data_IF_574158869286
#
_entry.id   IF_574158869286
#
_cell.length_a   1.000
_cell.length_b   1.000
_cell.length_c   1.000
_cell.angle_alpha   90.00
_cell.angle_beta   90.00
_cell.angle_gamma   90.00
#
_symmetry.space_group_name_H-M   'P 1'
#
loop_
_entity.id
_entity.type
_entity.pdbx_description
1 polymer ?
#
# COMPACT_ATOMS: atom_id res chain seq x y z
N UNK A 1 15.12 -20.36 9.18
CA UNK A 1 13.90 -19.29 8.85
C UNK A 1 13.36 -19.03 10.96
N UNK A 2 13.42 -17.85 10.11
CA UNK A 2 12.92 -16.66 11.87
C UNK A 2 11.64 -15.95 11.63
N UNK A 3 10.83 -15.41 12.54
CA UNK A 3 9.89 -14.50 12.09
C UNK A 3 9.99 -12.98 13.05
N UNK A 4 9.50 -12.13 12.72
CA UNK A 4 9.24 -10.98 13.62
C UNK A 4 7.51 -10.62 13.58
N UNK A 5 6.75 -10.37 14.44
CA UNK A 5 5.69 -9.57 14.48
C UNK A 5 5.79 -7.61 14.42
N UNK A 6 5.45 -7.32 13.20
CA UNK A 6 5.90 -5.60 13.42
C UNK A 6 4.48 -5.25 13.62
N UNK A 7 4.79 -3.77 14.58
CA UNK A 7 4.03 -3.05 14.78
C UNK A 7 3.67 -1.99 13.55
N UNK A 8 3.18 -2.29 12.78
CA UNK A 8 2.34 -1.33 11.10
C UNK A 8 1.16 -1.39 10.62
N UNK A 9 0.90 0.75 10.92
CA UNK A 9 -0.47 0.67 10.47
C UNK A 9 -0.57 0.34 8.62
N UNK A 10 -1.75 -0.34 8.61
CA UNK A 10 -2.55 -0.29 7.27
C UNK A 10 -3.82 0.66 7.24
N UNK A 11 -3.27 1.42 5.87
CA UNK A 11 -4.62 2.73 5.65
C UNK A 11 -4.87 1.96 3.89
N UNK A 12 -5.97 1.86 3.92
CA UNK A 12 -6.87 1.84 2.83
C UNK A 12 -6.77 3.09 2.06
N UNK A 13 -6.24 3.39 1.02
CA UNK A 13 -6.30 4.73 0.24
C UNK A 13 -7.29 4.73 -1.03
N UNK A 14 -8.45 4.84 -1.45
CA UNK A 14 -9.15 4.63 -2.61
C UNK A 14 -9.61 6.19 -3.32
N UNK A 15 -10.46 5.77 -4.22
CA UNK A 15 -11.14 6.91 -5.02
C UNK A 15 -12.98 6.72 -5.45
N UNK A 16 -13.74 7.41 -5.67
CA UNK A 16 -14.67 6.99 -6.01
C UNK A 16 -14.54 5.92 -7.51
N UNK A 17 -15.27 4.85 -7.77
CA UNK A 17 -15.16 3.98 -9.12
C UNK A 17 -15.46 5.10 -10.35
N UNK A 18 -14.21 4.58 -10.56
CA UNK A 18 -14.40 5.46 -12.24
C UNK A 18 -15.25 5.33 -13.05
N UNK A 19 -16.18 6.26 -12.83
CA UNK A 19 -17.35 6.29 -14.08
C UNK A 19 -16.92 6.35 -15.49
N UNK A 20 -17.30 5.65 -16.09
CA UNK A 20 -16.79 5.19 -17.75
C UNK A 20 -17.55 6.86 -18.34
N UNK A 21 -16.55 7.47 -18.95
CA UNK A 21 -17.48 8.75 -19.99
C UNK A 21 -17.52 8.09 -21.24
N UNK A 22 -17.89 9.20 -22.03
CA UNK A 22 -18.19 9.19 -23.20
C UNK A 22 -16.86 8.46 -23.53
N UNK A 23 -16.61 7.05 -24.66
CA UNK A 23 -15.95 7.20 -25.44
C UNK A 23 -14.78 6.72 -25.03
N UNK A 24 -14.12 5.57 -24.24
CA UNK A 24 -12.75 4.84 -23.76
C UNK A 24 -12.29 6.05 -22.58
N UNK A 25 -12.31 7.36 -22.50
CA UNK A 25 -11.51 7.78 -21.49
C UNK A 25 -12.50 7.71 -19.62
N UNK A 26 -11.32 6.87 -18.78
CA UNK A 26 -12.07 6.37 -17.45
C UNK A 26 -11.50 7.82 -17.16
N UNK A 27 -12.29 8.72 -16.01
CA UNK A 27 -11.94 9.59 -14.86
C UNK A 27 -10.89 9.10 -14.64
N UNK A 28 -9.94 10.01 -14.47
CA UNK A 28 -7.84 10.12 -13.40
C UNK A 28 -8.89 9.55 -12.28
N UNK A 29 -8.00 8.37 -11.48
CA UNK A 29 -8.16 8.08 -10.45
C UNK A 29 -7.69 8.62 -9.35
N UNK A 30 -8.31 9.59 -8.68
CA UNK A 30 -7.71 10.91 -7.90
C UNK A 30 -6.91 10.40 -6.75
N UNK A 31 -7.39 9.21 -6.29
CA UNK A 31 -6.25 9.06 -5.35
C UNK A 31 -4.67 8.88 -5.73
N UNK A 32 -4.80 7.84 -6.69
CA UNK A 32 -3.43 7.76 -7.65
C UNK A 32 -2.84 8.87 -7.46
N UNK A 33 -3.27 9.91 -8.57
CA UNK A 33 -2.71 11.14 -8.41
C UNK A 33 -2.31 11.68 -7.44
N UNK A 34 -3.51 11.87 -6.80
CA UNK A 34 -2.76 12.05 -5.05
C UNK A 34 -1.81 11.44 -4.41
N UNK A 35 -1.95 10.55 -4.39
CA UNK A 35 -0.15 9.82 -3.82
C UNK A 35 0.95 9.80 -4.46
N UNK A 36 0.25 9.94 -5.68
CA UNK A 36 1.97 10.17 -6.88
C UNK A 36 1.93 11.80 -6.62
N UNK A 37 1.90 12.44 -6.48
CA UNK A 37 1.98 13.51 -6.15
C UNK A 37 2.69 14.42 -4.48
N UNK A 38 2.21 12.83 -4.11
CA UNK A 38 2.87 13.27 -2.39
C UNK A 38 3.78 12.38 -2.04
N UNK A 39 4.01 11.17 -2.73
CA UNK A 39 5.07 10.08 -2.33
C UNK A 39 6.16 10.18 -3.26
N UNK A 40 7.55 9.81 -3.03
CA UNK A 40 8.55 9.86 -3.55
C UNK A 40 8.57 9.06 -5.41
N UNK A 41 8.00 7.73 -5.14
CA UNK A 41 8.45 6.75 -6.18
C UNK A 41 6.66 6.85 -6.95
N UNK A 42 7.33 6.77 -8.05
CA UNK A 42 6.31 6.49 -9.15
C UNK A 42 5.05 4.99 -8.72
N UNK A 43 3.78 6.32 -8.17
CA UNK A 43 2.45 5.52 -8.06
C UNK A 43 1.77 4.97 -9.14
N UNK A 44 1.88 5.88 -10.14
CA UNK A 44 1.11 5.54 -11.55
C UNK A 44 0.86 4.57 -12.01
N UNK A 45 2.35 4.19 -11.93
CA UNK A 45 2.44 2.92 -12.82
C UNK A 45 3.23 1.61 -12.06
N UNK A 46 2.74 1.69 -10.78
CA UNK A 46 2.74 0.68 -10.24
C UNK A 46 2.02 -0.45 -10.26
N UNK A 47 1.72 -1.63 -11.10
CA UNK A 47 0.78 -2.49 -11.59
C UNK A 47 0.19 -3.13 -10.24
N UNK A 48 -1.20 -3.75 -10.42
CA UNK A 48 -1.79 -4.44 -9.44
C UNK A 48 -1.10 -5.30 -9.39
N UNK A 49 -1.68 -5.66 -8.00
CA UNK A 49 -0.52 -6.93 -6.97
C UNK A 49 0.88 -6.67 -6.85
N UNK A 50 1.53 -5.27 -7.49
CA UNK A 50 3.05 -4.93 -7.10
C UNK A 50 2.94 -4.10 -5.76
N UNK A 51 4.11 -3.85 -5.17
CA UNK A 51 4.58 -2.42 -4.40
C UNK A 51 5.59 -2.32 -4.38
N UNK A 52 5.33 -0.97 -3.79
CA UNK A 52 6.99 -0.62 -4.03
C UNK A 52 7.17 0.77 -2.79
N UNK A 53 8.33 0.69 -2.00
CA UNK A 53 8.76 1.68 -1.11
C UNK A 53 8.85 3.30 -1.65
N UNK A 54 8.32 4.33 -0.64
CA UNK A 54 7.97 5.33 -0.95
C UNK A 54 8.50 6.31 0.46
N UNK A 55 8.97 7.81 0.45
CA UNK A 55 8.90 8.59 1.12
C UNK A 55 8.08 9.53 1.07
N UNK A 56 7.41 9.87 2.27
CA UNK A 56 6.35 11.40 2.28
C UNK A 56 7.77 12.41 2.79
N UNK A 57 7.27 12.87 2.04
CA UNK A 57 8.46 14.82 2.47
C UNK A 57 8.03 15.82 3.03
N UNK A 58 8.72 16.73 3.39
CA UNK A 58 8.63 17.79 3.76
C UNK A 58 8.88 18.68 2.39
N UNK A 59 8.33 20.12 2.39
CA UNK A 59 9.02 21.10 1.13
C UNK A 59 10.15 21.22 1.32
N UNK A 60 10.92 21.24 2.24
CA UNK A 60 12.99 21.11 2.37
C UNK A 60 12.99 19.75 1.85
N UNK A 61 12.27 18.64 1.53
CA UNK A 61 12.88 17.25 1.35
C UNK A 61 13.42 16.70 2.35
N UNK A 62 13.37 17.55 3.77
CA UNK A 62 13.33 16.35 4.91
C UNK A 62 11.88 15.32 5.13
N UNK A 63 12.29 13.91 5.33
CA UNK A 63 11.46 12.76 5.34
C UNK A 63 10.31 12.95 6.81
N UNK A 64 9.48 13.24 6.04
CA UNK A 64 8.31 13.27 7.78
C UNK A 64 7.65 11.43 7.77
N UNK A 65 8.14 10.53 7.18
CA UNK A 65 7.41 9.29 7.08
C UNK A 65 7.90 8.43 5.77
N UNK A 66 7.99 6.54 6.04
CA UNK A 66 8.39 6.27 4.85
C UNK A 66 6.90 4.99 4.66
N UNK A 67 6.29 4.44 3.20
CA UNK A 67 5.82 3.94 2.90
C UNK A 67 6.36 2.51 2.15
N UNK A 68 5.67 1.50 2.71
CA UNK A 68 5.21 0.40 1.46
C UNK A 68 4.23 0.74 0.94
N UNK A 69 3.66 0.61 -0.43
CA UNK A 69 2.53 1.02 -0.95
C UNK A 69 2.32 0.27 -1.86
N UNK A 70 1.31 -0.98 -1.37
CA UNK A 70 0.81 -1.59 -2.11
C UNK A 70 -0.77 -1.26 -3.10
N UNK A 71 -0.69 -1.39 -4.33
CA UNK A 71 -1.21 -1.37 -5.44
C UNK A 71 -2.65 -2.98 -5.37
N UNK A 72 -3.68 -2.68 -4.78
CA UNK A 72 -4.47 -3.81 -5.00
C UNK A 72 -5.86 -3.33 -5.90
N UNK A 73 -5.85 -3.44 -7.01
CA UNK A 73 -7.11 -3.25 -8.06
C UNK A 73 -6.92 -1.89 -8.59
N UNK A 74 -8.27 -1.37 -7.72
CA UNK A 74 -8.88 0.30 -8.10
C UNK A 74 -8.49 0.61 -6.64
N UNK A 75 -7.97 0.40 -5.43
CA UNK A 75 -6.82 0.99 -3.99
C UNK A 75 -5.94 0.47 -3.88
N UNK A 76 -5.04 1.13 -3.07
CA UNK A 76 -4.01 0.99 -2.15
C UNK A 76 -3.73 0.96 -0.89
N UNK A 77 -2.82 0.14 -0.47
CA UNK A 77 -2.87 -0.20 1.15
C UNK A 77 -1.11 1.30 1.68
N UNK A 78 -1.26 1.76 2.15
CA UNK A 78 -0.08 1.89 2.76
C UNK A 78 0.57 1.53 4.36
N UNK A 79 1.50 1.41 4.14
CA UNK A 79 1.78 0.38 5.60
C UNK A 79 3.55 1.14 5.95
N UNK A 80 3.24 1.93 7.20
CA UNK A 80 3.98 2.56 7.79
C UNK A 80 4.37 2.30 9.30
N UNK A 81 5.12 3.08 10.06
CA UNK A 81 5.29 2.92 11.01
C UNK A 81 4.70 3.89 12.09
N UNK A 82 4.27 4.80 11.11
CA UNK A 82 3.62 5.84 11.71
C UNK A 82 1.88 5.62 12.38
N UNK A 83 1.31 5.93 13.04
CA UNK A 83 0.08 5.97 13.38
C UNK A 83 -0.72 6.10 12.39
N UNK A 84 -1.71 5.32 11.90
CA UNK A 84 -2.55 5.82 11.15
C UNK A 84 -3.90 6.53 11.50
N UNK A 85 -4.14 7.27 12.28
CA UNK A 85 -4.75 8.75 12.55
C UNK A 85 -4.18 9.80 12.28
N UNK A 86 -2.69 9.53 12.32
CA UNK A 86 -1.80 10.53 12.38
C UNK A 86 -1.81 11.05 10.79
N UNK A 87 -1.39 10.15 9.98
CA UNK A 87 -1.37 9.82 8.88
C UNK A 87 -2.55 10.47 7.63
N UNK A 88 -3.69 9.49 8.61
CA UNK A 88 -5.09 10.09 7.71
C UNK A 88 -5.30 11.66 7.95
N UNK A 89 -5.35 11.73 9.65
CA UNK A 89 -5.45 13.14 9.75
C UNK A 89 -4.70 14.67 8.52
N UNK A 90 -3.31 14.26 8.11
CA UNK A 90 -2.35 14.79 7.38
C UNK A 90 -2.97 14.98 6.07
N UNK A 91 -3.51 13.56 5.67
CA UNK A 91 -3.94 13.33 3.95
C UNK A 91 -5.45 14.09 3.86
N UNK A 92 -6.09 14.20 4.93
CA UNK A 92 -6.76 14.67 4.80
C UNK A 92 -6.84 15.94 4.45
N UNK A 93 -5.93 16.52 5.55
CA UNK A 93 -5.82 17.93 5.38
C UNK A 93 -5.38 18.33 3.73
N UNK A 94 -4.40 17.81 3.08
CA UNK A 94 -3.46 17.80 2.11
C UNK A 94 -4.53 17.06 0.89
N UNK A 95 -5.57 16.52 0.92
CA UNK A 95 -6.27 16.33 -0.25
C UNK A 95 -6.96 17.25 -0.90
N UNK A 96 -6.82 18.46 -0.32
CA UNK A 96 -8.56 19.63 -0.15
C UNK A 96 -9.65 19.11 -0.60
N UNK A 97 -9.61 19.48 -2.11
CA UNK A 97 -11.38 19.41 -2.53
C UNK A 97 -10.99 17.92 -3.17
N UNK A 98 -10.19 16.71 -3.46
CA UNK A 98 -10.31 15.43 -4.49
C UNK A 98 -11.11 14.52 -3.21
N UNK A 99 -11.73 13.84 -3.84
CA UNK A 99 -12.71 12.77 -3.92
C UNK A 99 -11.77 11.21 -3.55
N UNK A 100 -10.45 11.46 -2.45
CA UNK A 100 -9.66 10.20 -2.13
C UNK A 100 -10.16 10.50 -0.44
N UNK A 101 -10.54 9.13 -0.24
CA UNK A 101 -10.89 8.73 1.31
C UNK A 101 -9.65 7.71 1.64
N UNK A 102 -9.69 7.63 2.79
CA UNK A 102 -8.89 6.73 3.68
C UNK A 102 -9.71 6.07 4.56
N UNK A 103 -9.37 4.45 5.47
CA UNK A 103 -9.77 3.88 5.53
C UNK A 103 -9.02 3.53 6.63
N UNK A 104 -9.03 3.45 8.27
CA UNK A 104 -7.52 2.88 9.10
C UNK A 104 -8.18 0.62 8.90
N UNK A 105 -7.52 0.28 8.32
CA UNK A 105 -7.98 -1.22 8.45
C UNK A 105 -6.35 -2.12 9.64
N UNK A 106 -5.69 -1.02 10.56
CA UNK A 106 -4.76 -1.15 11.24
C UNK A 106 -5.31 -2.62 12.58
N UNK A 107 -6.85 -2.70 12.76
CA UNK A 107 -7.29 -3.00 13.70
C UNK A 107 -7.70 -4.60 13.29
N UNK A 108 -7.49 -4.74 12.15
CA UNK A 108 -7.96 -6.07 11.25
C UNK A 108 -6.58 -6.61 10.52
N UNK A 109 -5.52 -6.14 10.79
CA UNK A 109 -4.38 -6.74 9.57
C UNK A 109 -3.41 -6.50 11.51
N UNK A 110 -2.55 -8.04 11.23
CA UNK A 110 -1.14 -8.39 11.87
C UNK A 110 0.16 -8.06 10.46
N UNK A 111 1.20 -7.27 11.21
CA UNK A 111 2.25 -7.40 9.79
C UNK A 111 3.26 -8.35 10.74
N UNK A 112 3.54 -9.73 10.02
CA UNK A 112 4.95 -10.82 10.49
C UNK A 112 5.44 -10.97 8.81
N UNK A 113 7.18 -10.46 9.24
CA UNK A 113 7.46 -10.79 8.26
C UNK A 113 8.60 -12.15 8.85
N UNK A 114 8.80 -12.64 7.84
CA UNK A 114 9.32 -14.22 7.58
C UNK A 114 10.78 -13.93 6.64
N UNK A 115 11.43 -14.62 7.07
CA UNK A 115 13.16 -14.09 6.71
C UNK A 115 14.59 -15.13 7.19
N UNK A 116 15.06 -15.44 6.47
CA UNK A 116 16.04 -16.67 6.65
C UNK A 116 16.51 -17.42 5.67
N UNK A 117 17.39 -18.48 5.91
CA UNK A 117 17.21 -19.68 4.87
C UNK A 117 15.65 -20.53 5.46
N UNK A 118 15.03 -20.57 4.02
CA UNK A 118 13.92 -21.71 4.49
C UNK A 118 12.63 -20.68 4.29
N UNK A 119 12.67 -19.63 4.18
CA UNK A 119 11.73 -19.07 4.34
C UNK A 119 10.69 -18.76 2.91
N UNK A 120 11.17 -19.02 1.93
CA UNK A 120 10.48 -19.34 0.43
C UNK A 120 9.80 -20.38 0.48
N UNK A 121 10.47 -21.64 0.66
CA UNK A 121 9.88 -22.91 1.29
C UNK A 121 8.69 -23.13 1.83
N UNK A 122 9.20 -22.33 3.17
CA UNK A 122 7.96 -22.27 4.58
C UNK A 122 6.57 -21.59 3.83
N UNK A 123 6.73 -20.94 2.86
CA UNK A 123 5.58 -20.01 2.42
C UNK A 123 4.74 -20.71 1.23
N UNK A 124 6.19 -21.49 0.47
CA UNK A 124 5.24 -22.25 -0.26
C UNK A 124 4.47 -23.44 -0.12
N UNK A 125 5.29 -24.10 1.18
CA UNK A 125 4.36 -25.40 1.75
C UNK A 125 3.25 -24.65 2.61
N UNK A 126 3.07 -24.04 3.23
CA UNK A 126 2.04 -23.19 4.50
C UNK A 126 0.91 -22.46 3.31
N UNK A 127 1.21 -21.96 2.63
CA UNK A 127 0.45 -21.29 1.87
C UNK A 127 0.46 -21.92 0.31
N UNK A 128 1.25 -22.24 0.25
CA UNK A 128 0.77 -22.62 -1.40
C UNK A 128 1.19 -21.65 -2.46
N UNK A 129 1.54 -20.66 -1.97
CA UNK A 129 2.18 -19.59 -2.79
C UNK A 129 3.92 -19.99 -3.16
N UNK A 130 3.79 -19.29 -4.59
CA UNK A 130 5.56 -18.31 -4.88
C UNK A 130 4.41 -17.11 -5.46
N UNK A 131 5.58 -16.28 -5.07
CA UNK A 131 5.49 -14.64 -5.17
C UNK A 131 7.30 -14.51 -5.85
N UNK A 132 6.95 -13.54 -7.13
CA UNK A 132 8.24 -12.91 -7.25
C UNK A 132 8.88 -11.63 -6.61
N UNK A 133 9.84 -11.18 -6.35
CA UNK A 133 10.44 -10.13 -5.61
C UNK A 133 9.63 -8.57 -6.04
N UNK A 134 8.89 -8.01 -5.22
CA UNK A 134 7.83 -6.70 -4.97
C UNK A 134 6.03 -7.55 -6.06
N UNK A 135 6.06 -8.09 -5.47
CA UNK A 135 4.63 -8.87 -5.54
C UNK A 135 3.86 -9.43 -4.55
N UNK A 136 2.72 -9.35 -4.63
CA UNK A 136 1.40 -9.65 -3.52
C UNK A 136 0.43 -10.40 -3.89
N UNK A 137 0.18 -11.59 -2.95
CA UNK A 137 -0.74 -12.37 -2.89
C UNK A 137 -1.85 -12.14 -2.29
N UNK A 138 -3.33 -11.67 -2.73
CA UNK A 138 -4.35 -12.00 -1.67
C UNK A 138 -4.87 -13.25 -1.37
N UNK A 139 -4.89 -13.99 0.00
CA UNK A 139 -5.11 -15.58 -0.09
C UNK A 139 -6.68 -15.33 0.26
N UNK A 140 -6.83 -14.83 1.13
CA UNK A 140 -8.26 -14.54 1.61
C UNK A 140 -8.77 -13.12 1.91
N UNK A 141 -9.68 -12.57 2.33
CA UNK A 141 -9.84 -11.49 2.65
C UNK A 141 -9.00 -10.54 3.39
N UNK A 142 -8.65 -11.56 4.30
CA UNK A 142 -7.82 -11.20 5.61
C UNK A 142 -6.35 -11.40 5.95
N UNK A 143 -5.51 -11.95 4.37
CA UNK A 143 -4.26 -12.49 4.05
C UNK A 143 -3.28 -11.93 2.94
N UNK A 144 -2.93 -10.83 2.91
CA UNK A 144 -1.93 -10.94 1.86
C UNK A 144 -0.39 -10.89 2.41
N UNK A 145 0.13 -11.70 1.42
CA UNK A 145 1.50 -12.03 1.47
C UNK A 145 2.83 -11.03 0.04
N UNK A 146 3.59 -10.49 0.62
CA UNK A 146 4.22 -9.88 -0.08
C UNK A 146 5.47 -10.21 0.12
N UNK A 147 6.50 -10.16 -0.84
CA UNK A 147 7.89 -10.69 -0.88
C UNK A 147 8.81 -9.36 -0.76
N UNK A 148 9.64 -9.12 -0.11
CA UNK A 148 10.77 -8.08 -0.56
C UNK A 148 12.02 -8.93 -0.51
N UNK A 149 13.08 -8.63 -1.00
CA UNK A 149 14.31 -8.85 -1.52
C UNK A 149 15.36 -9.55 0.05
#
# INVERSE_FOLDING_TARGET
>A
MKWIDLKRSKIKVYGKPVKMLMKGLTAPEEHTHFLHGLLTNDIKSLKPYTFNYNLWLKQNGQPIADFFVYKIKDYYILDTEEPADFVINEFNRLKLSLKVYFEDLTPNYKHVFIYGEGAEEFVKEKFGVELSDYEIKELKEELTLRKIL
#
